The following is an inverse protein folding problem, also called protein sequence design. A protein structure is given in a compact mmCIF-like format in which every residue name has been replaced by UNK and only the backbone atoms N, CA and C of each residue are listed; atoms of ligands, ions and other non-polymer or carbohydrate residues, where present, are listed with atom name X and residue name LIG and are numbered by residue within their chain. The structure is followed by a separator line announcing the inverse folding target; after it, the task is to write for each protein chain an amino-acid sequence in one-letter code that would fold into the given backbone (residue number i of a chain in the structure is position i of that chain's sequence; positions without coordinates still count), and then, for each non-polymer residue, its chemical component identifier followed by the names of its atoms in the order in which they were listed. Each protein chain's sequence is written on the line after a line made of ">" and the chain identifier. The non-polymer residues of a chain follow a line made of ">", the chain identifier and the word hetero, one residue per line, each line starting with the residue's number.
data_IF_984405983602
#
_entry.id   IF_984405983602
#
_cell.length_a   1.000
_cell.length_b   1.000
_cell.length_c   1.000
_cell.angle_alpha   90.00
_cell.angle_beta   90.00
_cell.angle_gamma   90.00
#
_symmetry.space_group_name_H-M   'P 1'
#
loop_
_entity.id
_entity.type
_entity.pdbx_description
1 polymer ?
#
# COMPACT_ATOMS: atom_id res chain seq x y z
N UNK A 1 13.93 -24.94 -26.18
CA UNK A 1 14.01 -25.13 -25.69
C UNK A 1 13.66 -24.32 -24.77
N UNK A 2 13.84 -24.21 -24.25
CA UNK A 2 14.20 -23.67 -23.69
C UNK A 2 13.95 -22.24 -23.09
N UNK A 3 12.72 -21.66 -23.23
CA UNK A 3 12.92 -20.23 -22.95
C UNK A 3 13.00 -20.05 -21.60
N UNK A 4 13.35 -19.72 -21.07
CA UNK A 4 13.62 -18.87 -19.57
C UNK A 4 12.41 -17.84 -19.60
N UNK A 5 11.74 -18.07 -18.43
CA UNK A 5 10.72 -17.15 -18.71
C UNK A 5 11.00 -16.56 -17.06
N UNK A 6 11.71 -14.78 -17.12
CA UNK A 6 11.69 -14.26 -15.87
C UNK A 6 11.25 -14.25 -15.10
N UNK A 7 10.89 -14.88 -13.81
CA UNK A 7 9.61 -14.44 -12.50
C UNK A 7 9.39 -13.09 -12.71
N UNK A 8 8.08 -12.47 -12.02
CA UNK A 8 7.55 -11.57 -12.19
C UNK A 8 8.54 -10.68 -10.89
N UNK A 9 8.99 -11.50 -10.10
CA UNK A 9 9.36 -11.29 -8.73
C UNK A 9 11.27 -10.48 -9.20
N UNK A 10 11.42 -10.60 -9.96
CA UNK A 10 12.84 -10.13 -10.74
C UNK A 10 12.72 -9.20 -11.71
N UNK A 11 11.27 -8.96 -12.01
CA UNK A 11 10.69 -7.97 -12.60
C UNK A 11 10.86 -6.54 -11.82
N UNK A 12 9.79 -7.04 -10.58
CA UNK A 12 9.54 -5.91 -9.59
C UNK A 12 10.66 -5.61 -9.40
N UNK A 13 11.83 -6.52 -8.77
CA UNK A 13 12.91 -5.56 -8.35
C UNK A 13 13.66 -4.69 -9.64
N UNK A 14 13.94 -5.08 -10.50
CA UNK A 14 14.48 -3.98 -11.91
C UNK A 14 14.07 -3.39 -11.79
N UNK A 15 12.63 -3.08 -11.76
CA UNK A 15 11.52 -1.81 -12.03
C UNK A 15 12.36 -0.62 -10.64
N UNK A 16 12.08 -1.45 -8.98
CA UNK A 16 12.73 -0.76 -8.61
C UNK A 16 14.01 -0.37 -7.90
N UNK A 17 15.15 -0.73 -8.86
CA UNK A 17 16.43 -0.26 -9.15
C UNK A 17 16.42 0.94 -10.19
N UNK A 18 15.71 0.67 -10.90
CA UNK A 18 15.09 1.34 -12.17
C UNK A 18 15.27 3.05 -11.58
N UNK A 19 14.62 2.92 -10.38
CA UNK A 19 14.05 4.17 -9.74
C UNK A 19 15.21 4.93 -8.90
N UNK A 20 16.48 3.86 -8.64
CA UNK A 20 17.37 4.71 -7.33
C UNK A 20 17.77 6.39 -7.76
N UNK A 21 17.98 6.90 -8.45
CA UNK A 21 17.94 8.07 -8.67
C UNK A 21 17.33 9.11 -7.82
N UNK A 22 15.88 8.76 -8.54
CA UNK A 22 14.50 9.26 -7.73
C UNK A 22 14.77 8.76 -6.80
N UNK A 23 14.97 7.73 -5.95
CA UNK A 23 15.16 7.42 -4.64
C UNK A 23 16.11 8.12 -3.88
N UNK A 24 17.18 8.21 -4.17
CA UNK A 24 18.27 9.27 -3.55
C UNK A 24 17.79 11.09 -3.33
N UNK A 25 17.16 11.07 -4.41
CA UNK A 25 16.76 12.54 -4.64
C UNK A 25 15.71 12.73 -2.91
N UNK A 26 14.77 11.61 -2.77
CA UNK A 26 14.11 12.50 -2.09
C UNK A 26 14.26 12.17 -0.40
N UNK A 27 13.63 12.38 0.91
CA UNK A 27 14.48 13.40 1.89
C UNK A 27 14.27 11.75 2.90
N UNK A 28 15.06 11.53 3.89
CA UNK A 28 15.33 10.06 4.71
C UNK A 28 14.36 9.33 4.60
N UNK A 29 12.71 9.85 5.36
CA UNK A 29 11.48 9.98 6.04
C UNK A 29 11.34 9.26 4.57
N UNK A 30 11.41 10.07 3.30
CA UNK A 30 10.43 9.38 2.27
C UNK A 30 11.14 8.66 1.61
N UNK A 31 12.14 8.21 1.53
CA UNK A 31 13.09 7.04 1.36
C UNK A 31 12.22 5.77 1.60
N UNK A 32 11.96 5.79 3.06
CA UNK A 32 11.59 4.87 3.79
C UNK A 32 10.24 4.48 2.97
N UNK A 33 9.38 5.30 3.23
CA UNK A 33 7.95 5.57 2.57
C UNK A 33 8.16 4.92 1.03
N UNK A 34 9.22 5.58 0.08
CA UNK A 34 9.06 4.55 -1.32
C UNK A 34 9.07 3.32 -1.30
N UNK A 35 10.40 3.15 -0.64
CA UNK A 35 11.03 1.37 0.12
C UNK A 35 9.83 0.50 0.20
N UNK A 36 8.79 1.26 1.11
CA UNK A 36 7.48 0.55 2.01
C UNK A 36 6.82 0.11 0.47
N UNK A 37 6.86 1.09 -0.64
CA UNK A 37 5.76 0.61 -2.05
C UNK A 37 6.15 -0.42 -2.66
N UNK A 38 7.14 -0.83 -3.03
CA UNK A 38 8.20 -1.85 -3.47
C UNK A 38 7.58 -3.23 -2.31
N UNK A 39 7.74 -3.07 -1.26
CA UNK A 39 7.81 -4.02 -0.47
C UNK A 39 6.22 -4.15 -0.23
N UNK A 40 5.56 -3.26 0.14
CA UNK A 40 3.61 -3.76 -0.73
C UNK A 40 3.64 -4.59 -1.71
N UNK A 41 4.11 -4.05 -3.06
CA UNK A 41 3.89 -4.74 -4.16
C UNK A 41 4.03 -6.25 -4.04
N UNK A 42 4.80 -6.82 -3.35
CA UNK A 42 5.62 -8.24 -3.27
C UNK A 42 4.51 -8.89 -3.05
N UNK A 43 3.42 -8.58 -2.45
CA UNK A 43 2.51 -8.92 -1.35
C UNK A 43 0.93 -9.50 -2.76
N UNK A 44 1.64 -8.85 -4.23
CA UNK A 44 0.40 -9.16 -4.99
C UNK A 44 1.21 -9.30 -5.97
N UNK A 45 2.21 -10.03 -5.87
CA UNK A 45 3.04 -10.61 -7.46
C UNK A 45 2.02 -11.41 -7.88
N UNK A 46 1.44 -12.49 -7.87
CA UNK A 46 0.51 -13.90 -7.76
C UNK A 46 -0.60 -12.46 -9.26
N UNK A 47 -1.87 -12.01 -8.93
CA UNK A 47 -1.98 -11.12 -9.28
C UNK A 47 -0.86 -10.16 -10.68
N UNK A 48 -0.25 -9.34 -10.47
CA UNK A 48 0.28 -8.87 -11.25
C UNK A 48 0.68 -9.75 -12.24
N UNK A 49 0.94 -11.22 -11.84
CA UNK A 49 1.25 -11.63 -13.54
C UNK A 49 0.45 -12.02 -14.44
N UNK A 50 -1.10 -11.97 -14.07
CA UNK A 50 -2.26 -12.24 -14.68
C UNK A 50 -2.73 -10.46 -15.49
N UNK A 51 -2.01 -10.01 -14.32
CA UNK A 51 -2.04 -8.28 -15.55
C UNK A 51 -1.20 -7.98 -16.48
N UNK A 52 -0.52 -9.39 -17.07
CA UNK A 52 0.55 -9.20 -17.95
C UNK A 52 0.44 -7.89 -19.37
N UNK A 53 -0.34 -7.94 -19.63
CA UNK A 53 -1.15 -7.02 -20.48
C UNK A 53 -0.06 -5.56 -20.77
N UNK A 54 -0.26 -5.32 -19.52
CA UNK A 54 0.15 -4.01 -19.42
C UNK A 54 1.30 -4.19 -18.75
N UNK A 55 2.27 -2.73 -18.98
CA UNK A 55 3.69 -2.59 -18.37
C UNK A 55 3.71 -3.01 -16.97
N UNK A 56 4.96 -3.59 -17.26
CA UNK A 56 5.43 -4.25 -15.47
C UNK A 56 4.82 -2.90 -14.72
N UNK A 57 5.65 -1.67 -14.93
CA UNK A 57 4.94 -0.61 -13.56
C UNK A 57 3.64 -0.30 -13.34
N UNK A 58 2.84 -0.30 -14.67
CA UNK A 58 1.60 -0.50 -14.43
C UNK A 58 0.47 -1.41 -13.75
N UNK A 59 1.30 -2.55 -13.68
CA UNK A 59 1.09 -3.58 -12.84
C UNK A 59 1.36 -3.47 -11.26
N UNK A 60 2.89 -3.10 -11.10
CA UNK A 60 2.87 -2.91 -9.91
C UNK A 60 2.15 -1.92 -9.47
N UNK A 61 1.95 -0.60 -9.98
CA UNK A 61 1.54 0.65 -9.34
C UNK A 61 -0.10 0.35 -8.82
N UNK A 62 -0.69 -0.86 -9.56
CA UNK A 62 -2.15 -1.56 -9.09
C UNK A 62 -1.85 -1.95 -7.67
N UNK A 63 -0.79 -3.05 -7.93
CA UNK A 63 -0.72 -4.10 -6.57
C UNK A 63 -0.28 -2.55 -5.73
N UNK A 64 0.58 -1.76 -5.56
CA UNK A 64 0.83 -0.89 -4.51
C UNK A 64 -0.48 -0.43 -3.99
N UNK A 65 -1.47 0.06 -4.96
CA UNK A 65 -2.15 0.83 -4.29
C UNK A 65 -3.69 -0.33 -3.99
N UNK A 66 -3.74 -1.49 -4.27
CA UNK A 66 -4.30 -2.22 -3.52
C UNK A 66 -4.08 -2.46 -2.22
N UNK A 67 -3.05 -2.95 -1.66
CA UNK A 67 -2.55 -2.43 -0.42
C UNK A 67 -2.39 -1.10 0.04
N UNK A 68 -2.18 -0.25 -0.58
CA UNK A 68 -2.73 0.93 0.53
C UNK A 68 -4.02 1.21 0.68
N UNK A 69 -5.00 1.35 0.01
CA UNK A 69 -6.31 0.77 -0.26
C UNK A 69 -6.71 -0.02 1.19
N UNK A 70 -6.29 -0.84 1.55
CA UNK A 70 -6.80 -1.88 2.61
C UNK A 70 -6.35 -1.43 3.88
N UNK A 71 -4.54 -1.08 3.39
CA UNK A 71 -4.44 -0.09 5.06
C UNK A 71 -4.83 0.79 5.26
N UNK A 72 -5.34 1.79 4.07
CA UNK A 72 -6.12 3.20 4.15
C UNK A 72 -7.75 2.38 5.00
N UNK A 73 -8.08 1.30 4.55
CA UNK A 73 -9.32 0.96 5.23
C UNK A 73 -9.14 0.38 6.45
N UNK A 74 -8.50 -0.61 7.03
CA UNK A 74 -7.35 -0.64 7.92
C UNK A 74 -7.77 0.80 9.35
N UNK A 75 -6.92 1.66 8.99
CA UNK A 75 -6.73 2.38 10.03
C UNK A 75 -8.15 3.42 9.81
N UNK A 76 -8.76 3.85 9.53
CA UNK A 76 -10.45 4.09 9.69
C UNK A 76 -10.80 3.18 10.28
N UNK A 77 -11.13 1.79 10.42
CA UNK A 77 -11.41 2.07 11.27
C UNK A 77 -10.97 1.44 12.38
N UNK A 78 -9.39 1.23 12.86
CA UNK A 78 -8.85 1.59 13.42
C UNK A 78 -9.13 2.68 14.78
N UNK A 79 -9.35 3.91 13.73
CA UNK A 79 -9.61 4.84 13.97
C UNK A 79 -10.93 5.60 14.92
N UNK A 80 -11.93 4.93 14.14
CA UNK A 80 -13.25 4.77 15.02
C UNK A 80 -13.46 3.94 15.98
N UNK A 81 -12.74 2.63 16.05
CA UNK A 81 -12.90 2.17 17.17
C UNK A 81 -12.12 2.86 18.53
N UNK A 82 -11.02 3.56 18.02
CA UNK A 82 -10.72 3.91 19.45
C UNK A 82 -11.19 5.22 19.77
N UNK A 83 -12.07 5.61 18.71
CA UNK A 83 -13.00 7.64 18.68
C UNK A 83 -14.16 7.06 19.79
N UNK A 84 -14.45 5.74 19.53
CA UNK A 84 -15.72 5.04 20.37
C UNK A 84 -15.20 4.67 22.16
N UNK A 85 -14.06 4.00 21.86
CA UNK A 85 -13.48 3.84 23.40
C UNK A 85 -13.00 5.55 23.74
N UNK A 86 -12.97 6.44 23.44
CA UNK A 86 -12.75 7.49 24.13
C UNK A 86 -13.99 8.43 24.57
N UNK A 87 -15.24 8.06 23.42
CA UNK A 87 -16.08 8.83 23.88
C UNK A 87 -17.07 8.47 24.39
N UNK A 88 -17.16 7.46 24.90
CA UNK A 88 -18.22 7.13 25.75
C UNK A 88 -19.20 7.85 26.43
N UNK A 89 -18.47 8.40 27.56
CA UNK A 89 -19.38 9.18 28.80
C UNK A 89 -19.98 10.33 27.40
N UNK A 90 -19.01 10.79 27.23
CA UNK A 90 -19.46 12.19 26.54
C UNK A 90 -20.63 12.17 25.14
N UNK A 91 -20.91 11.03 24.92
CA UNK A 91 -21.82 10.91 23.91
C UNK A 91 -22.92 10.81 25.24
N UNK A 92 -22.68 10.48 26.34
CA UNK A 92 -23.93 10.06 27.04
C UNK A 92 -24.63 11.11 27.10
N UNK A 93 -23.85 11.75 27.23
CA UNK A 93 -24.01 13.29 28.37
C UNK A 93 -25.24 13.70 27.50
N UNK A 94 -24.92 14.46 26.88
CA UNK A 94 -25.80 15.16 26.17
C UNK A 94 -27.10 14.72 26.24
N UNK A 95 -26.81 14.79 25.51
CA UNK A 95 -27.79 14.70 24.97
C UNK A 95 -29.06 14.41 25.32
N UNK A 96 -28.91 14.52 25.54
CA UNK A 96 -29.96 13.78 25.65
C UNK A 96 -30.70 15.07 25.98
N UNK A 97 -30.65 15.29 26.28
CA UNK A 97 -31.46 16.33 26.20
C UNK A 97 -32.44 16.31 26.22
N UNK A 98 -32.91 16.13 26.26
CA UNK A 98 -33.84 16.30 26.31
C UNK A 98 -34.45 16.18 26.25
N UNK A 99 -34.79 16.55 26.33
CA UNK A 99 -34.94 16.34 26.42
C UNK A 99 -35.70 16.78 26.63
#
# INVERSE_FOLDING_TARGET
>A
MGRTVVPFSRVLEAEFESWNKFRRALRREDQEAFDGLFAAAKFHVAAMVYASRLTPLEAILMGILVEHQKAITQLRGRIRELEAAIQPPLALTPQEPAS
#
